data_IF_532989156417
#
_entry.id   IF_532989156417
#
_cell.length_a   1.000
_cell.length_b   1.000
_cell.length_c   1.000
_cell.angle_alpha   90.00
_cell.angle_beta   90.00
_cell.angle_gamma   90.00
#
_symmetry.space_group_name_H-M   'P 1'
#
loop_
_entity.id
_entity.type
_entity.pdbx_description
1 polymer ?
#
# COMPACT_ATOMS: atom_id res chain seq x y z
N UNK A 1 -17.26 -0.52 -1.36
CA UNK A 1 -17.10 -1.69 -1.39
C UNK A 1 -16.74 -3.15 -0.09
N UNK A 2 -15.49 -2.88 0.64
CA UNK A 2 -14.76 -3.64 1.32
C UNK A 2 -15.45 -3.57 2.71
N UNK A 3 -15.81 -2.52 3.24
CA UNK A 3 -16.70 -2.02 4.50
C UNK A 3 -18.13 -2.69 4.30
N UNK A 4 -18.71 -2.55 2.68
CA UNK A 4 -19.83 -2.96 2.94
C UNK A 4 -20.04 -4.37 2.80
N UNK A 5 -18.48 -4.93 2.96
CA UNK A 5 -18.81 -7.02 3.15
C UNK A 5 -19.46 -6.47 5.18
N UNK A 6 -19.02 -5.92 5.72
CA UNK A 6 -18.94 -6.19 7.30
C UNK A 6 -20.54 -6.57 7.54
N UNK A 7 -20.96 -7.50 7.48
CA UNK A 7 -22.55 -7.59 8.52
C UNK A 7 -22.60 -6.71 9.24
N UNK A 8 -23.73 -5.42 8.73
CA UNK A 8 -24.22 -4.36 10.02
C UNK A 8 -25.20 -5.41 11.36
N UNK A 9 -25.67 -6.45 11.01
CA UNK A 9 -26.19 -7.19 12.37
C UNK A 9 -24.67 -7.23 13.31
N UNK A 10 -23.29 -7.52 12.80
CA UNK A 10 -22.61 -7.57 13.66
C UNK A 10 -21.89 -6.32 14.53
N UNK A 11 -21.89 -5.25 13.55
CA UNK A 11 -22.03 -4.65 14.34
C UNK A 11 -23.27 -3.39 15.69
N UNK A 12 -24.35 -4.14 14.82
CA UNK A 12 -25.59 -3.72 15.87
C UNK A 12 -25.30 -4.35 17.24
N UNK A 13 -25.26 -5.96 16.85
CA UNK A 13 -25.10 -6.63 18.21
C UNK A 13 -23.70 -5.73 19.21
N UNK A 14 -22.65 -5.79 18.56
CA UNK A 14 -21.34 -5.06 19.49
C UNK A 14 -22.06 -3.80 19.95
N UNK A 15 -22.72 -2.96 19.66
CA UNK A 15 -23.31 -1.73 19.86
C UNK A 15 -24.02 -1.56 21.38
N UNK A 16 -25.21 -2.84 21.11
CA UNK A 16 -25.99 -3.67 21.80
C UNK A 16 -25.30 -4.17 23.19
N UNK A 17 -23.95 -4.99 23.23
CA UNK A 17 -23.54 -5.40 24.08
C UNK A 17 -22.34 -3.53 24.76
N UNK A 18 -23.02 -2.90 24.71
CA UNK A 18 -22.25 -1.44 24.66
C UNK A 18 -21.03 -1.18 24.11
N UNK A 19 -19.94 -1.35 23.43
CA UNK A 19 -19.29 -1.12 22.74
C UNK A 19 -19.84 0.63 21.94
N UNK A 20 -19.02 1.38 22.35
CA UNK A 20 -18.29 2.66 21.72
C UNK A 20 -18.48 2.51 20.11
N UNK A 21 -19.18 3.26 19.04
CA UNK A 21 -18.27 3.33 17.80
C UNK A 21 -17.12 3.17 17.54
N UNK A 22 -16.27 3.95 18.58
CA UNK A 22 -14.48 3.72 17.93
C UNK A 22 -14.21 2.37 18.08
N UNK A 23 -14.94 1.45 18.98
CA UNK A 23 -14.52 -0.11 19.74
C UNK A 23 -14.93 -0.80 18.47
N UNK A 24 -16.43 -0.57 18.08
CA UNK A 24 -16.62 -1.45 17.24
C UNK A 24 -15.82 -1.21 15.71
N UNK A 25 -15.90 -0.18 15.07
CA UNK A 25 -15.42 0.29 13.52
C UNK A 25 -13.36 -0.10 13.91
N UNK A 26 -12.90 -0.20 15.12
CA UNK A 26 -11.25 -0.91 15.40
C UNK A 26 -11.50 -2.17 15.92
N UNK A 27 -12.31 -3.26 16.12
CA UNK A 27 -12.18 -3.99 16.80
C UNK A 27 -13.07 -5.15 15.74
N UNK A 28 -13.90 -4.38 14.71
CA UNK A 28 -14.78 -5.26 14.17
C UNK A 28 -15.14 -5.29 12.73
N UNK A 29 -15.06 -3.56 12.20
CA UNK A 29 -14.93 -3.29 10.79
C UNK A 29 -13.46 -2.59 9.99
N UNK A 30 -12.35 -2.26 10.90
CA UNK A 30 -11.17 -2.91 10.52
C UNK A 30 -10.71 -3.95 10.51
N UNK A 31 -10.51 -4.84 11.02
CA UNK A 31 -9.91 -6.52 11.17
C UNK A 31 -10.86 -7.19 9.98
N UNK A 32 -11.91 -7.00 9.65
CA UNK A 32 -12.88 -7.67 8.67
C UNK A 32 -12.96 -7.12 7.46
N UNK A 33 -12.34 -5.72 6.89
CA UNK A 33 -11.65 -4.83 6.08
C UNK A 33 -10.58 -5.32 5.72
N UNK A 34 -9.78 -5.75 6.47
CA UNK A 34 -8.11 -5.37 6.48
C UNK A 34 -7.64 -6.19 5.04
N UNK A 35 -8.04 -6.83 4.49
CA UNK A 35 -7.22 -7.55 3.50
C UNK A 35 -8.04 -6.50 2.18
N UNK A 36 -9.21 -5.46 2.13
CA UNK A 36 -9.20 -4.73 1.56
C UNK A 36 -8.25 -3.19 1.40
N UNK A 37 -8.30 -3.25 3.13
CA UNK A 37 -7.23 -2.06 3.44
C UNK A 37 -5.94 -1.91 2.99
N UNK A 38 -5.39 -3.14 2.81
CA UNK A 38 -3.78 -3.65 2.48
C UNK A 38 -4.08 -3.58 0.78
N UNK A 39 -5.15 -4.39 0.44
CA UNK A 39 -5.06 -4.02 -1.27
C UNK A 39 -4.86 -2.85 -1.72
N UNK A 40 -5.40 -1.45 -1.33
CA UNK A 40 -5.73 -0.38 -1.22
C UNK A 40 -4.50 0.50 -1.11
N UNK A 41 -3.83 -0.04 -0.13
CA UNK A 41 -2.40 0.77 0.19
C UNK A 41 -1.65 0.02 -0.23
N UNK A 42 -1.70 -1.23 -0.85
CA UNK A 42 -0.05 -1.85 -2.31
C UNK A 42 -0.78 -0.69 -3.18
N UNK A 43 -1.99 -0.87 -3.65
CA UNK A 43 -1.58 -0.24 -5.28
C UNK A 43 -1.58 1.85 -4.91
N UNK A 44 -2.01 2.42 -4.04
CA UNK A 44 -1.26 3.82 -3.32
C UNK A 44 0.17 3.82 -3.46
N UNK A 45 0.75 2.43 -2.65
CA UNK A 45 2.32 2.22 -2.70
C UNK A 45 3.10 2.60 -4.01
N UNK A 46 2.47 1.41 -4.69
CA UNK A 46 2.86 1.43 -5.99
C UNK A 46 3.11 2.67 -6.81
N UNK A 47 1.71 3.03 -6.87
CA UNK A 47 1.44 4.81 -7.80
C UNK A 47 2.61 5.64 -6.66
N UNK A 48 3.03 5.87 -5.65
CA UNK A 48 3.60 6.73 -5.11
C UNK A 48 4.48 6.47 -5.25
N UNK A 49 5.15 5.49 -4.94
CA UNK A 49 6.64 4.84 -4.90
C UNK A 49 7.73 5.40 -6.41
N UNK A 50 6.67 5.04 -7.61
CA UNK A 50 7.07 5.17 -8.95
C UNK A 50 7.06 7.03 -9.27
N UNK A 51 6.25 8.07 -8.42
CA UNK A 51 6.11 8.72 -8.66
C UNK A 51 7.07 9.53 -8.86
N UNK A 52 7.28 10.81 -10.15
CA UNK A 52 8.55 11.43 -10.64
C UNK A 52 7.95 12.76 -10.67
N UNK A 53 7.02 13.15 -11.19
CA UNK A 53 6.74 14.58 -11.57
C UNK A 53 6.69 15.42 -10.52
N UNK A 54 5.60 14.82 -9.38
CA UNK A 54 5.28 15.60 -8.35
C UNK A 54 6.77 15.34 -7.54
N UNK A 55 7.73 15.13 -7.24
CA UNK A 55 8.84 14.79 -6.58
C UNK A 55 9.51 15.88 -7.25
N UNK A 56 9.65 16.03 -8.86
CA UNK A 56 10.53 16.84 -9.38
C UNK A 56 10.18 18.16 -8.82
N UNK A 57 9.31 18.48 -8.93
CA UNK A 57 8.57 19.60 -8.80
C UNK A 57 8.62 20.32 -7.45
N UNK A 58 8.09 18.91 -6.62
CA UNK A 58 7.99 19.55 -4.86
C UNK A 58 9.25 19.47 -4.20
N UNK A 59 10.34 18.67 -4.68
CA UNK A 59 11.32 18.48 -3.76
C UNK A 59 12.48 19.25 -3.82
N UNK A 60 13.46 19.45 -2.87
CA UNK A 60 15.01 19.93 -2.86
C UNK A 60 16.04 18.72 -2.65
N UNK A 61 17.27 19.26 -2.44
CA UNK A 61 18.38 18.36 -1.95
C UNK A 61 17.78 17.37 -1.10
N UNK A 62 17.44 17.87 0.08
CA UNK A 62 16.65 17.24 1.24
C UNK A 62 15.98 15.94 1.51
N UNK A 63 15.14 16.47 0.39
CA UNK A 63 13.88 15.39 0.24
C UNK A 63 13.78 14.78 -1.34
N UNK A 64 14.71 14.76 -1.57
CA UNK A 64 14.68 14.02 -3.52
C UNK A 64 14.17 12.67 -2.82
N UNK A 65 13.02 11.78 -3.52
CA UNK A 65 12.54 10.47 -4.03
C UNK A 65 13.91 9.98 -4.78
N UNK A 66 13.92 8.36 -4.54
CA UNK A 66 14.53 7.90 -5.13
C UNK A 66 14.45 7.82 -7.11
N UNK A 67 13.46 8.14 -6.87
CA UNK A 67 12.93 8.18 -8.60
C UNK A 67 13.70 10.03 -8.95
N UNK A 68 13.46 10.60 -8.42
CA UNK A 68 14.28 12.50 -8.72
C UNK A 68 15.94 11.74 -8.51
N UNK A 69 16.25 10.88 -7.56
CA UNK A 69 17.78 10.72 -7.62
C UNK A 69 18.42 10.24 -8.12
N UNK A 70 17.86 9.91 -9.24
CA UNK A 70 18.61 9.24 -10.79
C UNK A 70 19.26 10.00 -11.30
N UNK A 71 18.55 11.28 -11.88
CA UNK A 71 19.07 12.38 -12.26
C UNK A 71 20.41 12.99 -11.90
N UNK A 72 20.67 12.62 -10.75
CA UNK A 72 22.43 13.27 -10.21
C UNK A 72 23.05 12.14 -10.76
N UNK A 73 22.69 11.34 -10.83
CA UNK A 73 24.02 10.09 -12.06
C UNK A 73 24.52 11.03 -13.61
N UNK A 74 23.24 11.48 -14.11
CA UNK A 74 23.30 11.85 -15.78
C UNK A 74 23.31 13.36 -15.62
N UNK A 75 24.69 13.92 -15.22
CA UNK A 75 24.51 15.28 -15.31
C UNK A 75 24.74 16.06 -17.32
N UNK A 76 24.93 16.81 -17.84
CA UNK A 76 24.95 17.45 -18.94
C UNK A 76 26.10 17.23 -19.42
N UNK A 77 27.66 17.03 -18.64
CA UNK A 77 28.81 16.89 -18.94
C UNK A 77 29.16 15.57 -19.29
N UNK A 78 28.25 14.18 -18.87
CA UNK A 78 29.01 13.01 -18.69
C UNK A 78 27.85 12.34 -17.81
N UNK A 79 27.29 11.34 -18.43
CA UNK A 79 25.89 10.48 -17.90
C UNK A 79 26.84 9.14 -17.12
N UNK A 80 27.16 8.70 -15.89
CA UNK A 80 27.41 7.77 -15.43
C UNK A 80 26.33 6.66 -15.54
N UNK A 81 26.37 6.26 -16.64
CA UNK A 81 25.30 5.01 -16.98
C UNK A 81 25.48 3.68 -15.89
N UNK A 82 26.79 3.24 -14.93
CA UNK A 82 26.88 2.10 -14.61
C UNK A 82 26.03 2.91 -12.85
N UNK A 83 26.25 3.97 -12.45
CA UNK A 83 25.49 4.07 -11.37
C UNK A 83 24.04 4.55 -11.96
N UNK A 84 23.80 5.31 -12.78
CA UNK A 84 22.23 5.17 -13.14
C UNK A 84 21.37 3.89 -13.04
N UNK A 85 22.10 2.31 -13.98
CA UNK A 85 21.76 1.43 -13.92
C UNK A 85 21.78 1.10 -12.57
N UNK A 86 22.64 0.83 -11.93
CA UNK A 86 22.55 0.80 -10.60
C UNK A 86 21.81 1.38 -9.63
N UNK A 87 20.97 3.06 -9.58
CA UNK A 87 19.99 2.79 -9.06
C UNK A 87 18.77 2.55 -9.34
N UNK A 88 18.82 2.02 -10.81
CA UNK A 88 17.48 1.75 -11.04
C UNK A 88 17.09 0.57 -10.45
N UNK A 89 18.17 -0.26 -10.44
CA UNK A 89 18.03 -1.67 -9.70
C UNK A 89 17.76 -1.74 -8.45
N UNK A 90 18.45 -0.86 -7.26
CA UNK A 90 18.18 -0.64 -6.11
C UNK A 90 16.62 0.07 -5.66
N UNK A 91 15.72 0.80 -6.89
CA UNK A 91 14.25 0.75 -6.73
C UNK A 91 13.64 -0.05 -6.69
N UNK A 92 14.29 -0.79 -7.71
CA UNK A 92 13.37 -2.61 -7.85
C UNK A 92 13.41 -2.79 -6.43
N UNK A 93 13.92 -3.22 -5.87
CA UNK A 93 14.31 -3.97 -4.34
C UNK A 93 13.28 -3.67 -3.71
N UNK A 94 12.32 -2.54 -3.38
CA UNK A 94 11.22 -2.45 -2.10
C UNK A 94 10.06 -3.12 -2.87
N UNK A 95 10.14 -3.05 -3.97
CA UNK A 95 8.78 -3.42 -4.99
C UNK A 95 8.76 -5.07 -4.79
N UNK A 96 9.92 -5.61 -5.28
CA UNK A 96 10.40 -7.04 -5.10
C UNK A 96 9.84 -7.97 -3.85
N UNK A 97 10.52 -7.02 -2.58
CA UNK A 97 10.40 -7.38 -1.44
C UNK A 97 8.73 -7.30 -0.91
N UNK A 98 8.26 -6.07 -1.75
CA UNK A 98 6.74 -6.23 -1.02
C UNK A 98 5.68 -7.22 -1.68
N UNK A 99 6.25 -7.56 -3.06
CA UNK A 99 5.38 -8.52 -4.11
C UNK A 99 4.71 -9.77 -2.88
N UNK A 100 5.88 -10.61 -2.57
CA UNK A 100 5.55 -11.82 -1.50
C UNK A 100 4.83 -11.41 -0.41
N UNK A 101 4.85 -10.38 0.30
CA UNK A 101 4.08 -10.02 1.27
C UNK A 101 2.58 -9.51 0.92
N UNK A 102 2.16 -8.95 -0.33
CA UNK A 102 0.96 -8.51 -1.03
C UNK A 102 0.27 -10.03 -1.60
N UNK A 103 1.46 -11.14 -2.15
CA UNK A 103 0.57 -12.08 -2.58
C UNK A 103 -0.16 -13.09 -1.61
N UNK A 104 0.51 -13.15 -0.02
CA UNK A 104 -0.14 -13.88 0.77
C UNK A 104 -1.51 -13.18 1.00
N UNK A 105 -2.19 -12.15 1.04
CA UNK A 105 -2.88 -11.46 1.62
C UNK A 105 -3.98 -11.30 0.33
N UNK A 106 -3.46 -11.34 -0.50
CA UNK A 106 -4.65 -11.00 -2.09
C UNK A 106 -5.19 -12.65 -2.34
N UNK A 107 -4.46 -13.15 -1.76
CA UNK A 107 -5.16 -14.92 -1.61
C UNK A 107 -5.44 -15.13 -0.43
N UNK A 108 -6.58 -14.50 -0.22
CA UNK A 108 -7.40 -14.55 1.12
C UNK A 108 -8.53 -15.26 1.34
N UNK A 109 -8.34 -15.69 2.85
CA UNK A 109 -9.08 -17.37 2.52
C UNK A 109 -10.33 -17.44 1.87
N UNK A 110 -10.67 -18.41 1.19
CA UNK A 110 -11.80 -18.36 0.00
C UNK A 110 -13.11 -18.30 1.65
N UNK A 111 -13.64 -17.16 1.85
CA UNK A 111 -14.48 -16.88 2.80
C UNK A 111 -16.15 -18.13 1.94
N UNK A 112 -16.10 -18.71 0.94
CA UNK A 112 -16.95 -19.55 0.10
C UNK A 112 -17.32 -20.40 1.54
N UNK A 113 -16.24 -20.48 2.19
CA UNK A 113 -16.74 -21.53 3.58
C UNK A 113 -18.01 -20.85 4.52
N UNK A 114 -18.17 -19.72 4.62
CA UNK A 114 -19.39 -19.50 5.70
C UNK A 114 -20.57 -19.39 6.08
N UNK A 115 -21.27 -19.54 4.59
CA UNK A 115 -22.35 -19.81 4.23
C UNK A 115 -22.90 -21.22 3.57
N UNK A 116 -23.01 -22.54 4.31
CA UNK A 116 -24.10 -23.61 3.60
C UNK A 116 -25.56 -22.54 3.70
N UNK A 117 -25.14 -22.53 2.48
CA UNK A 117 -26.72 -22.04 1.57
C UNK A 117 -27.08 -23.61 0.55
#
# INVERSE_FOLDING_TARGET
AFFDQVPREIEEAAMIDGASTLQTMTLISIPIAKYGILATAILIFIGSWNEFLFALTLTRDDAKTAAVAILNFMPFEGTDWGKAAAACVLMLVPIVVFVPFVKKYVAGPTTTGSVKG
#
